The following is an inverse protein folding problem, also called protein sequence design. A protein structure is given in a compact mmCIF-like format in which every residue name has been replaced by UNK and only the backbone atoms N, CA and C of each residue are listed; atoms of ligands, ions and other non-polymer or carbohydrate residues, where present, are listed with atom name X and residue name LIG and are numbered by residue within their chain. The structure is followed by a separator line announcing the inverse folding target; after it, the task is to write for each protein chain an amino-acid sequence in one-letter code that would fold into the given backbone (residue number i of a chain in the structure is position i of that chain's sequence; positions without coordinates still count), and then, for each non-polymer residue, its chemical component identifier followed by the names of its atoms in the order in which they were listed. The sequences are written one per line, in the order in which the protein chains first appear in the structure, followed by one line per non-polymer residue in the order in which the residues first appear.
data_IF_343741764907
#
_entry.id   IF_343741764907
#
_cell.length_a   1.000
_cell.length_b   1.000
_cell.length_c   1.000
_cell.angle_alpha   90.00
_cell.angle_beta   90.00
_cell.angle_gamma   90.00
#
_symmetry.space_group_name_H-M   'P 1'
#
loop_
_entity.id
_entity.type
_entity.pdbx_description
1 polymer ?
#
# COMPACT_ATOMS: atom_id res chain seq x y z
N UNK A 1 76.69 -43.98 -90.52
CA UNK A 1 75.56 -43.40 -90.82
C UNK A 1 73.93 -43.13 -90.80
N UNK A 2 73.88 -42.13 -89.75
CA UNK A 2 72.39 -42.34 -89.21
C UNK A 2 71.46 -41.69 -90.45
N UNK A 3 70.06 -42.18 -89.93
CA UNK A 3 68.92 -42.04 -90.33
C UNK A 3 67.74 -41.78 -89.49
N UNK A 4 67.63 -40.89 -89.21
CA UNK A 4 66.77 -40.24 -87.85
C UNK A 4 65.30 -39.88 -89.33
N UNK A 5 64.27 -40.42 -88.61
CA UNK A 5 62.81 -39.83 -89.36
C UNK A 5 61.74 -40.12 -88.63
N UNK A 6 60.99 -39.11 -88.00
CA UNK A 6 59.61 -38.65 -87.57
C UNK A 6 58.63 -39.10 -87.76
N UNK A 7 58.23 -39.59 -86.48
CA UNK A 7 57.18 -39.89 -86.30
C UNK A 7 55.98 -39.19 -86.52
N UNK A 8 55.30 -39.63 -87.73
CA UNK A 8 54.06 -39.22 -88.06
C UNK A 8 53.09 -39.18 -87.29
N UNK A 9 53.05 -38.11 -86.10
CA UNK A 9 51.35 -37.86 -85.43
C UNK A 9 50.64 -37.93 -86.82
N UNK A 10 49.33 -38.51 -86.12
CA UNK A 10 48.30 -38.67 -87.76
C UNK A 10 47.49 -37.45 -86.99
N UNK A 11 46.76 -37.12 -88.27
CA UNK A 11 46.24 -35.49 -87.78
C UNK A 11 44.90 -36.09 -87.16
N UNK A 12 44.61 -37.53 -87.43
CA UNK A 12 43.60 -38.36 -86.49
C UNK A 12 43.49 -38.43 -85.24
N UNK A 13 44.62 -38.43 -84.50
CA UNK A 13 44.79 -38.32 -83.54
C UNK A 13 45.17 -37.04 -82.10
N UNK A 14 45.34 -36.08 -83.32
CA UNK A 14 45.50 -34.79 -82.55
C UNK A 14 43.61 -34.44 -82.43
N UNK A 15 43.02 -34.68 -83.46
CA UNK A 15 41.54 -33.88 -83.15
C UNK A 15 41.02 -34.94 -81.99
N UNK A 16 41.05 -36.13 -82.15
CA UNK A 16 40.66 -37.13 -81.29
C UNK A 16 41.00 -36.55 -79.73
N UNK A 17 42.09 -36.08 -79.74
CA UNK A 17 42.46 -35.64 -78.26
C UNK A 17 41.89 -34.49 -77.80
N UNK A 18 41.49 -33.50 -79.18
CA UNK A 18 41.08 -32.27 -78.80
C UNK A 18 39.40 -32.62 -78.31
N UNK A 19 39.15 -33.37 -79.12
CA UNK A 19 37.22 -33.65 -78.45
C UNK A 19 37.32 -34.37 -77.18
N UNK A 20 38.12 -35.41 -76.85
CA UNK A 20 38.45 -36.16 -75.66
C UNK A 20 38.40 -35.08 -74.77
N UNK A 21 39.54 -34.34 -74.37
CA UNK A 21 39.83 -33.36 -73.77
C UNK A 21 38.63 -32.12 -73.19
N UNK A 22 38.17 -31.46 -75.21
CA UNK A 22 37.01 -30.60 -74.64
C UNK A 22 35.85 -31.19 -74.11
N UNK A 23 35.19 -32.28 -73.90
CA UNK A 23 34.47 -33.35 -73.95
C UNK A 23 34.55 -33.52 -71.90
N UNK A 24 36.49 -33.81 -71.98
CA UNK A 24 36.25 -33.94 -70.08
C UNK A 24 36.25 -32.69 -69.63
N UNK A 25 36.62 -31.85 -69.96
CA UNK A 25 36.38 -30.26 -69.72
C UNK A 25 35.04 -29.80 -69.17
N UNK A 26 34.44 -29.90 -70.34
CA UNK A 26 32.86 -29.62 -69.91
C UNK A 26 31.87 -30.90 -68.66
N UNK A 27 32.52 -31.95 -69.13
CA UNK A 27 31.88 -32.90 -67.56
C UNK A 27 32.39 -32.67 -65.97
N UNK A 28 33.82 -32.18 -66.43
CA UNK A 28 34.75 -31.30 -65.06
C UNK A 28 33.85 -30.14 -64.83
N UNK A 29 33.44 -29.40 -65.36
CA UNK A 29 33.00 -28.38 -64.97
C UNK A 29 31.27 -28.40 -64.62
N UNK A 30 31.09 -29.20 -65.70
CA UNK A 30 29.39 -29.83 -64.90
C UNK A 30 29.43 -30.37 -63.71
N UNK A 31 30.73 -31.24 -63.54
CA UNK A 31 30.90 -31.68 -61.93
C UNK A 31 30.98 -30.65 -60.64
N UNK A 32 32.04 -30.07 -61.11
CA UNK A 32 32.12 -28.74 -60.51
C UNK A 32 31.18 -27.59 -60.18
N UNK A 33 30.14 -27.13 -60.97
CA UNK A 33 28.97 -26.71 -60.57
C UNK A 33 28.19 -27.51 -60.26
N UNK A 34 27.74 -28.87 -60.34
CA UNK A 34 26.66 -29.74 -59.72
C UNK A 34 26.99 -29.84 -58.03
N UNK A 35 28.50 -29.71 -57.55
CA UNK A 35 29.45 -30.29 -56.37
C UNK A 35 29.22 -28.91 -55.85
N UNK A 36 29.07 -27.24 -55.96
CA UNK A 36 29.28 -25.77 -56.22
C UNK A 36 27.85 -25.48 -56.03
N UNK A 37 26.76 -26.34 -56.77
CA UNK A 37 25.46 -26.05 -56.73
C UNK A 37 24.72 -26.79 -55.27
N UNK A 38 25.25 -27.83 -54.83
CA UNK A 38 25.29 -27.98 -53.26
C UNK A 38 25.31 -27.01 -52.10
N UNK A 39 23.82 -25.55 -52.38
CA UNK A 39 23.30 -24.59 -51.74
C UNK A 39 24.12 -25.31 -50.51
N UNK A 40 24.61 -24.45 -50.00
CA UNK A 40 24.39 -24.69 -48.39
C UNK A 40 23.20 -23.51 -48.43
N UNK A 41 21.96 -24.91 -48.55
CA UNK A 41 20.71 -24.65 -48.05
C UNK A 41 21.36 -24.80 -46.24
N UNK A 42 21.21 -23.23 -45.17
CA UNK A 42 21.74 -23.50 -44.31
C UNK A 42 20.72 -23.87 -43.84
N UNK A 43 20.98 -24.77 -43.04
CA UNK A 43 19.79 -25.75 -41.96
C UNK A 43 19.11 -24.61 -41.44
N UNK A 44 18.47 -24.27 -41.11
CA UNK A 44 17.40 -23.17 -40.41
C UNK A 44 18.11 -23.55 -39.30
N UNK A 45 18.50 -23.28 -38.38
CA UNK A 45 18.81 -23.20 -36.78
C UNK A 45 17.90 -23.39 -35.82
N UNK A 46 17.46 -24.26 -35.65
CA UNK A 46 15.80 -24.53 -34.95
C UNK A 46 16.05 -23.89 -33.81
N UNK A 47 17.14 -23.49 -33.23
CA UNK A 47 17.40 -22.70 -32.41
C UNK A 47 16.51 -21.45 -32.21
N UNK A 48 17.29 -20.94 -33.67
CA UNK A 48 16.85 -19.20 -34.36
C UNK A 48 15.53 -19.46 -34.41
N UNK A 49 14.76 -20.14 -35.34
CA UNK A 49 13.29 -20.42 -35.42
C UNK A 49 12.56 -20.56 -34.32
N UNK A 50 12.54 -20.98 -33.63
CA UNK A 50 12.26 -20.92 -32.07
C UNK A 50 12.11 -19.65 -31.23
N UNK A 51 13.29 -19.01 -31.34
CA UNK A 51 13.66 -17.69 -30.40
C UNK A 51 12.85 -16.75 -31.09
N UNK A 52 12.58 -16.67 -32.56
CA UNK A 52 11.44 -15.52 -32.88
C UNK A 52 10.15 -15.74 -32.55
N UNK A 53 10.04 -17.19 -32.99
CA UNK A 53 8.74 -17.57 -32.16
C UNK A 53 8.30 -17.21 -31.22
N UNK A 54 9.13 -17.29 -30.13
CA UNK A 54 9.08 -16.63 -28.67
C UNK A 54 9.12 -15.20 -28.69
N UNK A 55 9.85 -14.49 -29.29
CA UNK A 55 9.50 -13.33 -29.39
C UNK A 55 8.01 -12.42 -30.12
N UNK A 56 8.09 -13.07 -31.26
CA UNK A 56 6.74 -13.09 -31.42
C UNK A 56 5.70 -13.39 -30.91
N UNK A 57 5.54 -14.36 -29.99
CA UNK A 57 4.79 -14.49 -28.71
C UNK A 57 4.66 -13.10 -27.86
N UNK A 58 5.80 -12.83 -27.03
CA UNK A 58 5.61 -11.51 -26.32
C UNK A 58 5.53 -10.29 -27.38
N UNK A 59 5.64 -10.20 -28.05
CA UNK A 59 5.09 -8.97 -29.14
C UNK A 59 3.64 -8.66 -29.12
N UNK A 60 2.99 -10.06 -29.48
CA UNK A 60 1.35 -9.94 -29.49
C UNK A 60 1.23 -10.32 -28.10
N UNK A 61 1.73 -10.58 -26.78
CA UNK A 61 1.17 -10.22 -25.64
C UNK A 61 1.64 -8.70 -24.53
N UNK A 62 2.32 -8.32 -25.00
CA UNK A 62 2.63 -6.72 -24.82
C UNK A 62 1.96 -5.88 -25.43
N UNK A 63 1.30 -6.06 -26.47
CA UNK A 63 -0.10 -5.54 -27.22
C UNK A 63 -1.31 -5.38 -26.57
N UNK A 64 -1.67 -6.94 -26.30
CA UNK A 64 -2.39 -6.99 -25.46
C UNK A 64 -2.62 -5.97 -24.48
N UNK A 65 -1.82 -6.67 -23.53
CA UNK A 65 -1.34 -5.60 -21.82
C UNK A 65 -0.98 -3.86 -22.50
N UNK A 66 -0.75 -3.94 -23.64
CA UNK A 66 -0.71 -2.03 -24.11
C UNK A 66 -2.66 -1.69 -23.74
N UNK A 67 -3.38 -2.51 -24.87
CA UNK A 67 -4.80 -2.36 -24.90
C UNK A 67 -5.59 -2.35 -23.60
N UNK A 68 -4.86 -3.71 -22.94
CA UNK A 68 -5.60 -2.95 -21.60
C UNK A 68 -5.28 -2.12 -20.53
N UNK A 69 -3.78 -1.92 -20.60
CA UNK A 69 -3.31 -0.83 -19.88
C UNK A 69 -4.18 1.05 -20.39
N UNK A 70 -4.57 0.53 -21.59
CA UNK A 70 -4.87 2.40 -22.14
C UNK A 70 -6.58 2.48 -21.93
N UNK A 71 -7.46 1.05 -22.35
CA UNK A 71 -8.47 0.60 -21.35
C UNK A 71 -8.62 1.25 -19.94
N UNK A 72 -8.14 0.83 -19.12
CA UNK A 72 -7.64 1.18 -17.40
C UNK A 72 -7.59 2.63 -17.59
N UNK A 73 -6.43 3.38 -17.94
CA UNK A 73 -6.75 4.94 -18.07
C UNK A 73 -7.86 5.64 -18.22
N UNK A 74 -8.21 4.43 -19.60
CA UNK A 74 -9.88 5.52 -20.02
C UNK A 74 -10.73 5.86 -18.83
N UNK A 75 -10.90 4.49 -18.06
CA UNK A 75 -11.69 4.37 -16.98
C UNK A 75 -11.51 4.86 -15.60
N UNK A 76 -10.08 5.03 -15.46
CA UNK A 76 -9.27 6.05 -14.84
C UNK A 76 -10.17 7.69 -15.20
N UNK A 77 -9.65 7.94 -15.95
CA UNK A 77 -9.98 9.30 -16.23
C UNK A 77 -11.53 9.35 -16.44
N UNK A 78 -12.29 8.93 -16.78
CA UNK A 78 -13.74 8.77 -16.30
C UNK A 78 -14.12 8.83 -14.76
N UNK A 79 -13.74 7.96 -14.17
CA UNK A 79 -14.19 8.31 -12.43
C UNK A 79 -13.59 9.52 -12.17
N UNK A 80 -12.40 9.81 -12.62
CA UNK A 80 -11.68 11.00 -11.82
C UNK A 80 -12.87 12.35 -12.43
N UNK A 81 -13.79 12.20 -13.77
CA UNK A 81 -14.39 13.36 -13.86
C UNK A 81 -15.93 13.09 -12.93
N UNK A 82 -16.24 12.02 -13.09
CA UNK A 82 -17.22 11.57 -12.13
C UNK A 82 -17.01 12.36 -10.57
N UNK A 83 -15.66 11.98 -9.88
CA UNK A 83 -15.29 12.63 -8.37
C UNK A 83 -15.37 13.95 -8.65
N UNK A 84 -14.57 14.70 -9.56
CA UNK A 84 -14.56 15.92 -9.88
C UNK A 84 -16.00 16.98 -9.83
N UNK A 85 -16.83 15.84 -10.47
CA UNK A 85 -18.65 16.51 -10.42
C UNK A 85 -19.09 16.58 -9.49
N UNK A 86 -18.71 15.46 -8.66
CA UNK A 86 -19.31 15.42 -7.37
C UNK A 86 -18.89 16.31 -6.21
N UNK A 87 -17.49 16.41 -6.18
CA UNK A 87 -16.90 17.36 -5.55
C UNK A 87 -17.61 18.68 -5.97
N UNK A 88 -17.67 19.49 -6.65
CA UNK A 88 -18.22 20.16 -7.49
C UNK A 88 -19.80 20.38 -6.72
N UNK A 89 -20.51 19.45 -6.75
CA UNK A 89 -22.13 19.23 -6.24
C UNK A 89 -21.50 19.61 -5.02
N UNK A 90 -20.97 18.84 -4.06
CA UNK A 90 -20.91 18.78 -2.36
C UNK A 90 -20.74 20.57 -1.71
N UNK A 91 -19.23 21.38 -2.90
CA UNK A 91 -19.40 22.63 -2.21
C UNK A 91 -20.68 23.53 -3.08
N UNK A 92 -21.29 23.51 -4.12
CA UNK A 92 -22.01 24.02 -3.96
C UNK A 92 -23.45 23.68 -3.15
N UNK A 93 -23.56 23.00 -2.58
CA UNK A 93 -24.43 22.18 -1.58
C UNK A 93 -23.85 23.08 -0.27
N UNK A 94 -22.77 22.91 -0.05
CA UNK A 94 -21.99 23.58 1.45
C UNK A 94 -22.30 24.98 1.01
N UNK A 95 -22.38 26.19 -0.08
CA UNK A 95 -22.90 27.46 -0.06
C UNK A 95 -23.93 28.00 0.31
N UNK A 96 -24.89 26.54 -0.53
CA UNK A 96 -26.46 26.70 -0.43
C UNK A 96 -26.72 26.65 1.47
N UNK A 97 -25.76 26.04 1.94
CA UNK A 97 -26.37 25.35 3.01
C UNK A 97 -25.60 26.91 4.17
N UNK A 98 -24.61 27.09 3.79
CA UNK A 98 -23.81 28.51 4.00
C UNK A 98 -24.51 29.95 4.34
N UNK A 99 -24.99 29.89 2.65
CA UNK A 99 -25.92 31.37 2.70
C UNK A 99 -27.33 30.94 3.78
N UNK A 100 -28.10 29.70 3.24
CA UNK A 100 -29.34 29.65 4.25
C UNK A 100 -29.19 30.11 5.74
N UNK A 101 -27.54 29.55 6.20
CA UNK A 101 -27.79 30.10 7.97
C UNK A 101 -27.18 31.54 7.72
N UNK A 102 -26.57 32.30 6.84
CA UNK A 102 -26.60 33.30 7.04
C UNK A 102 -28.07 34.39 6.99
N UNK A 103 -28.92 33.81 5.99
CA UNK A 103 -30.03 34.60 5.87
C UNK A 103 -31.05 34.50 6.72
N UNK A 104 -30.97 33.46 7.96
CA UNK A 104 -32.48 33.38 8.87
C UNK A 104 -31.22 33.87 10.38
N UNK A 105 -30.72 34.95 11.03
CA UNK A 105 -30.01 34.78 12.09
C UNK A 105 -31.04 34.61 13.41
N UNK A 106 -32.71 34.89 12.85
CA UNK A 106 -33.59 35.27 13.79
C UNK A 106 -34.08 33.38 13.88
N UNK A 107 -32.95 32.45 12.99
CA UNK A 107 -33.68 30.53 13.35
C UNK A 107 -32.39 30.24 14.23
N UNK A 108 -31.20 30.93 13.83
CA UNK A 108 -29.77 30.47 15.04
C UNK A 108 -30.29 31.32 16.36
N UNK A 109 -30.84 32.34 16.37
CA UNK A 109 -31.33 32.94 17.86
C UNK A 109 -32.68 32.14 18.56
N UNK A 110 -33.33 31.23 17.74
CA UNK A 110 -34.40 30.38 17.87
C UNK A 110 -34.00 28.92 18.54
N UNK A 111 -33.04 28.71 17.57
CA UNK A 111 -32.47 27.35 18.08
C UNK A 111 -31.00 27.24 18.95
N UNK A 112 -30.76 28.67 18.91
CA UNK A 112 -29.71 28.86 20.27
C UNK A 112 -30.68 29.24 21.75
N UNK A 113 -32.00 29.56 21.57
CA UNK A 113 -32.94 29.68 22.61
C UNK A 113 -33.09 27.97 22.72
N UNK A 114 -33.81 27.56 22.22
CA UNK A 114 -34.31 26.01 22.30
C UNK A 114 -32.92 24.91 22.54
N UNK A 115 -31.68 25.03 23.03
CA UNK A 115 -30.62 24.47 23.13
C UNK A 115 -30.46 24.51 24.48
N UNK A 116 -30.85 26.48 25.09
CA UNK A 116 -30.27 26.80 26.00
C UNK A 116 -31.51 26.43 27.23
N UNK A 117 -32.73 26.18 26.51
CA UNK A 117 -34.04 25.34 27.22
C UNK A 117 -33.61 24.03 27.77
N UNK A 118 -33.37 23.48 27.00
CA UNK A 118 -33.08 21.98 26.76
C UNK A 118 -31.84 21.66 27.77
N UNK A 119 -30.57 22.30 27.29
CA UNK A 119 -29.45 22.72 28.81
C UNK A 119 -30.31 22.66 30.08
N UNK A 120 -31.01 23.75 30.31
CA UNK A 120 -31.49 23.69 31.71
C UNK A 120 -32.32 22.71 32.09
N UNK A 121 -33.07 22.42 30.83
CA UNK A 121 -33.61 20.65 31.51
C UNK A 121 -32.96 19.84 31.70
N UNK A 122 -31.93 19.36 30.73
CA UNK A 122 -31.34 18.31 31.08
C UNK A 122 -29.80 18.61 32.22
N UNK A 123 -29.82 19.82 32.94
CA UNK A 123 -29.26 20.42 34.28
C UNK A 123 -30.22 20.23 35.38
N UNK A 124 -31.31 20.36 35.12
CA UNK A 124 -32.28 20.13 36.30
C UNK A 124 -32.53 18.40 36.32
N UNK A 125 -32.28 18.14 35.53
CA UNK A 125 -32.17 16.55 35.59
C UNK A 125 -30.98 16.28 35.96
N UNK A 126 -29.88 16.46 35.65
CA UNK A 126 -27.98 15.88 35.88
C UNK A 126 -28.42 16.13 37.52
N UNK A 127 -28.77 17.28 38.04
CA UNK A 127 -28.74 17.68 39.31
C UNK A 127 -29.78 16.53 40.68
N UNK A 128 -30.29 15.39 39.95
CA UNK A 128 -30.63 14.33 41.08
C UNK A 128 -30.39 13.38 40.66
N UNK A 129 -29.50 12.96 39.75
CA UNK A 129 -28.58 11.89 39.84
C UNK A 129 -27.50 11.77 39.63
N UNK A 130 -26.76 12.92 38.92
CA UNK A 130 -24.80 12.82 38.84
C UNK A 130 -24.17 13.76 40.23
N UNK A 131 -24.02 13.35 41.17
CA UNK A 131 -23.29 14.62 42.03
C UNK A 131 -22.04 14.75 41.45
N UNK A 132 -21.52 16.48 41.77
CA UNK A 132 -20.36 16.63 41.25
C UNK A 132 -19.37 16.39 40.95
N UNK A 133 -18.52 15.69 39.50
CA UNK A 133 -17.60 16.28 38.66
C UNK A 133 -17.43 15.83 37.33
N UNK A 134 -18.22 16.86 36.88
CA UNK A 134 -18.17 16.77 35.39
C UNK A 134 -17.16 17.68 34.34
N UNK A 135 -16.24 17.56 33.68
CA UNK A 135 -15.01 18.29 33.10
C UNK A 135 -15.77 18.54 31.72
N UNK A 136 -16.09 19.97 31.74
CA UNK A 136 -16.76 20.37 30.16
C UNK A 136 -15.27 20.61 29.15
N UNK A 137 -15.38 19.52 28.35
CA UNK A 137 -14.10 19.98 27.00
C UNK A 137 -15.17 20.53 26.25
N UNK A 138 -14.86 22.21 25.72
CA UNK A 138 -15.10 22.56 24.88
C UNK A 138 -14.27 22.22 23.17
N UNK A 139 -14.82 21.53 22.83
CA UNK A 139 -14.01 21.16 21.37
C UNK A 139 -14.70 20.36 20.42
N UNK A 140 -15.09 20.93 19.10
CA UNK A 140 -15.40 20.74 18.09
C UNK A 140 -15.74 19.15 18.01
N UNK A 141 -17.02 18.77 18.21
CA UNK A 141 -17.77 18.14 17.38
C UNK A 141 -18.36 16.57 18.40
N UNK A 142 -19.49 15.92 18.21
CA UNK A 142 -19.51 14.70 18.77
C UNK A 142 -19.19 13.44 17.61
N UNK A 143 -17.51 13.47 18.03
CA UNK A 143 -17.22 12.40 17.55
C UNK A 143 -17.76 10.72 17.34
N UNK A 144 -18.34 10.69 18.33
CA UNK A 144 -19.04 9.18 18.64
C UNK A 144 -19.61 8.85 17.88
N UNK A 145 -20.04 9.50 16.55
CA UNK A 145 -20.83 9.03 15.43
C UNK A 145 -19.61 8.24 14.25
N UNK A 146 -18.44 8.62 14.47
CA UNK A 146 -17.59 8.39 13.58
C UNK A 146 -16.81 7.31 13.28
N UNK A 147 -17.00 6.37 14.86
CA UNK A 147 -15.56 5.28 15.06
C UNK A 147 -16.74 3.74 14.57
N UNK A 148 -17.55 4.10 14.69
CA UNK A 148 -18.96 2.65 15.29
C UNK A 148 -19.09 2.01 16.30
N UNK A 149 -17.82 2.50 17.16
CA UNK A 149 -17.25 2.10 18.64
C UNK A 149 -18.17 1.75 19.72
N UNK A 150 -19.23 0.87 19.93
CA UNK A 150 -19.60 1.27 21.19
C UNK A 150 -18.94 1.16 22.45
N UNK A 151 -18.03 2.04 22.92
CA UNK A 151 -18.09 1.87 24.22
C UNK A 151 -18.74 1.62 25.27
N UNK A 152 -18.68 0.18 25.78
CA UNK A 152 -19.94 -0.07 26.79
C UNK A 152 -19.32 -0.96 27.71
N UNK A 153 -19.85 -1.38 28.68
CA UNK A 153 -19.33 -2.20 29.33
C UNK A 153 -18.67 -2.18 30.88
N UNK A 154 -19.06 -3.49 31.97
CA UNK A 154 -18.40 -3.02 33.37
C UNK A 154 -16.76 -2.90 33.17
N UNK A 155 -16.22 -4.02 31.96
CA UNK A 155 -14.63 -3.92 32.31
C UNK A 155 -14.62 -3.48 30.39
N UNK A 156 -13.44 -2.56 30.57
CA UNK A 156 -13.12 -1.61 28.99
C UNK A 156 -11.45 -2.59 29.10
N UNK A 157 -10.69 -3.20 27.98
CA UNK A 157 -9.55 -3.14 27.48
C UNK A 157 -8.78 -2.44 26.42
N UNK A 158 -7.94 -1.78 26.47
CA UNK A 158 -7.24 -0.48 25.65
C UNK A 158 -6.20 -1.40 25.43
N UNK A 159 -5.92 -2.26 24.27
CA UNK A 159 -4.63 -2.56 23.69
C UNK A 159 -3.58 -1.66 22.77
N UNK A 160 -2.62 -1.58 22.99
CA UNK A 160 -1.65 -0.34 22.31
C UNK A 160 -0.76 -0.98 21.73
N UNK A 161 -0.74 -1.31 20.27
CA UNK A 161 0.28 -1.00 19.59
C UNK A 161 1.42 -0.30 19.35
N UNK A 162 2.62 -0.42 20.11
CA UNK A 162 4.18 0.40 20.39
C UNK A 162 5.04 -0.27 19.64
N UNK A 163 4.87 -1.04 18.63
CA UNK A 163 5.88 -1.35 17.66
C UNK A 163 6.84 -0.26 17.22
N UNK A 164 7.92 -0.75 16.36
CA UNK A 164 8.36 0.34 15.27
C UNK A 164 7.80 0.76 14.12
N UNK A 165 6.90 0.26 13.81
CA UNK A 165 5.64 0.54 12.63
C UNK A 165 4.99 1.71 12.88
N UNK A 166 4.33 2.39 14.19
CA UNK A 166 3.67 3.44 15.05
C UNK A 166 4.64 4.47 14.61
N UNK A 167 6.03 4.72 14.42
CA UNK A 167 6.98 5.82 14.33
C UNK A 167 6.45 6.23 12.76
N UNK A 168 6.36 6.08 11.67
CA UNK A 168 5.54 6.48 10.49
C UNK A 168 4.43 5.25 9.53
N UNK A 169 3.75 5.86 8.64
CA UNK A 169 2.92 5.27 7.84
C UNK A 169 4.47 4.47 7.09
N UNK A 170 5.31 5.17 6.23
CA UNK A 170 6.17 3.87 5.37
C UNK A 170 7.11 3.43 6.44
N UNK A 171 7.10 1.83 5.89
CA UNK A 171 8.18 1.17 6.08
C UNK A 171 9.84 1.96 6.33
N UNK A 172 10.43 2.83 4.97
CA UNK A 172 11.79 3.63 5.14
C UNK A 172 11.85 4.83 6.45
N UNK A 173 10.26 5.26 6.46
CA UNK A 173 10.45 6.46 7.72
C UNK A 173 10.83 5.99 8.87
N UNK A 174 9.87 4.39 8.94
CA UNK A 174 9.50 3.74 10.34
C UNK A 174 11.36 3.49 10.96
N UNK A 175 12.09 3.01 9.81
CA UNK A 175 13.18 2.67 10.30
C UNK A 175 14.28 3.89 10.48
N UNK A 176 14.22 4.73 9.69
CA UNK A 176 14.78 6.15 9.35
C UNK A 176 14.81 6.42 10.94
N UNK A 177 13.35 6.72 11.66
CA UNK A 177 12.82 7.11 12.88
C UNK A 177 13.42 6.44 14.23
N UNK A 178 13.36 5.33 13.95
CA UNK A 178 13.96 4.12 15.08
C UNK A 178 15.46 4.15 15.33
N UNK A 179 15.79 4.82 14.17
CA UNK A 179 17.48 5.23 14.82
C UNK A 179 17.77 6.79 15.46
N UNK A 180 16.68 7.55 15.75
CA UNK A 180 16.52 9.01 16.15
C UNK A 180 16.68 8.85 17.47
N UNK A 181 16.80 10.04 18.37
CA UNK A 181 16.82 10.11 19.73
C UNK A 181 15.31 9.63 19.90
N UNK A 182 15.12 9.50 21.51
CA UNK A 182 13.71 8.71 21.88
C UNK A 182 12.75 10.01 22.02
N UNK A 183 13.06 11.42 22.33
CA UNK A 183 12.46 12.58 22.27
C UNK A 183 11.67 12.77 20.76
N UNK A 184 12.69 12.43 19.59
CA UNK A 184 12.06 12.61 18.02
C UNK A 184 11.52 11.45 18.16
N UNK A 185 11.38 9.70 19.01
CA UNK A 185 10.65 9.12 18.33
C UNK A 185 9.17 8.95 18.95
N UNK A 186 9.31 9.49 20.32
CA UNK A 186 7.74 10.07 21.00
C UNK A 186 7.12 11.44 20.55
N UNK A 187 7.52 12.29 19.47
CA UNK A 187 7.42 13.27 18.97
C UNK A 187 6.98 12.28 16.84
N UNK A 188 6.75 11.20 16.80
CA UNK A 188 6.74 11.06 15.53
C UNK A 188 5.03 11.29 15.44
N UNK A 189 4.37 11.61 14.50
CA UNK A 189 3.13 11.63 14.18
C UNK A 189 2.12 10.61 14.11
N UNK A 190 2.39 9.43 13.84
CA UNK A 190 1.66 8.18 13.94
C UNK A 190 1.36 7.90 15.35
N UNK A 191 2.18 7.71 16.32
CA UNK A 191 2.37 7.40 17.85
C UNK A 191 1.87 8.69 18.53
N UNK A 192 1.82 10.21 18.57
CA UNK A 192 0.62 10.92 19.20
C UNK A 192 -0.64 10.93 18.42
N UNK A 193 -0.87 10.49 17.26
CA UNK A 193 -2.28 10.24 16.92
C UNK A 193 -2.55 8.86 17.93
N UNK A 194 -1.98 7.99 17.55
CA UNK A 194 -2.28 7.12 18.71
C UNK A 194 -2.90 7.33 20.11
N UNK A 195 -2.21 8.10 20.51
CA UNK A 195 -2.00 8.82 21.90
C UNK A 195 -3.02 9.26 22.56
N UNK A 196 -3.02 10.36 21.68
CA UNK A 196 -4.33 11.25 21.30
C UNK A 196 -5.95 10.55 21.06
N UNK A 197 -5.75 9.37 20.43
CA UNK A 197 -6.96 7.89 20.37
C UNK A 197 -7.11 7.73 21.48
N UNK A 198 -6.26 7.15 22.41
CA UNK A 198 -6.48 6.14 23.65
C UNK A 198 -7.45 7.80 24.71
N UNK A 199 -5.93 8.93 24.93
CA UNK A 199 -6.65 9.76 25.85
C UNK A 199 -8.26 10.11 25.11
N UNK A 200 -8.71 9.89 24.34
CA UNK A 200 -9.96 10.14 23.81
C UNK A 200 -11.11 9.03 24.01
N UNK A 201 -10.50 7.88 23.74
CA UNK A 201 -11.42 6.75 24.60
C UNK A 201 -11.29 6.81 25.87
N UNK A 202 -10.53 6.93 26.42
CA UNK A 202 -10.39 7.16 28.24
C UNK A 202 -11.52 7.81 28.96
N UNK A 203 -11.47 9.10 28.20
CA UNK A 203 -12.40 10.35 28.36
C UNK A 203 -13.80 10.33 27.87
N UNK A 204 -14.00 8.90 27.41
CA UNK A 204 -15.40 8.80 26.85
C UNK A 204 -15.69 7.16 27.71
N UNK A 205 -14.96 6.51 28.87
CA UNK A 205 -15.45 5.80 29.55
C UNK A 205 -16.67 6.06 30.65
N UNK A 206 -17.85 5.29 30.55
CA UNK A 206 -19.16 5.39 31.83
C UNK A 206 -17.61 5.61 33.47
N UNK A 207 -18.61 6.21 33.80
CA UNK A 207 -17.76 6.34 35.12
C UNK A 207 -17.96 4.97 36.10
N UNK A 208 -19.23 4.26 35.92
CA UNK A 208 -19.22 2.80 36.37
C UNK A 208 -18.32 1.38 35.87
N UNK A 209 -17.69 2.03 34.47
CA UNK A 209 -16.84 0.79 34.33
C UNK A 209 -15.36 0.70 34.76
N UNK A 210 -14.86 -0.48 35.02
CA UNK A 210 -13.42 -0.16 35.22
C UNK A 210 -12.71 -0.72 33.78
N UNK A 211 -11.34 0.04 33.94
CA UNK A 211 -10.28 -0.32 32.58
C UNK A 211 -9.00 -0.50 32.55
N UNK A 212 -8.64 -1.31 31.71
CA UNK A 212 -7.02 -1.68 31.76
C UNK A 212 -6.24 -0.74 30.34
N UNK A 213 -5.22 -0.51 30.62
CA UNK A 213 -4.52 -0.34 29.07
C UNK A 213 -3.13 -0.56 29.35
N UNK A 214 -3.03 -1.14 28.04
CA UNK A 214 -1.34 -1.99 28.23
C UNK A 214 -0.80 -2.02 26.65
N UNK A 215 0.80 -1.25 26.53
CA UNK A 215 1.32 -1.45 25.52
C UNK A 215 1.64 -2.52 25.29
N UNK A 216 2.03 -2.77 23.69
CA UNK A 216 2.65 -3.92 23.26
C UNK A 216 3.53 -3.76 21.99
N UNK A 217 4.62 -4.21 21.92
CA UNK A 217 5.29 -4.87 20.87
C UNK A 217 5.90 -5.85 20.81
N UNK A 218 6.95 -6.45 20.80
CA UNK A 218 7.71 -8.08 21.29
C UNK A 218 7.46 -8.51 22.93
N UNK A 219 6.66 -7.40 23.20
CA UNK A 219 6.18 -7.76 25.27
C UNK A 219 5.11 -6.65 24.90
N UNK A 220 4.32 -7.11 26.19
CA UNK A 220 3.70 -6.16 26.72
C UNK A 220 3.57 -5.52 28.12
N UNK A 221 3.25 -4.33 28.58
CA UNK A 221 3.82 -3.37 29.52
C UNK A 221 2.40 -3.09 30.31
N UNK A 222 1.96 -3.04 31.24
CA UNK A 222 0.84 -2.19 31.98
C UNK A 222 1.46 0.05 31.39
N UNK A 223 0.15 0.68 31.45
CA UNK A 223 0.63 1.91 30.84
C UNK A 223 0.81 2.08 32.11
N UNK A 224 0.41 1.69 33.09
CA UNK A 224 1.03 2.41 34.66
C UNK A 224 1.66 1.49 35.22
N UNK A 225 3.27 1.71 35.57
CA UNK A 225 3.92 0.43 36.23
C UNK A 225 3.26 -0.18 37.67
N UNK A 226 2.95 -1.22 37.39
CA UNK A 226 2.73 -2.23 38.96
C UNK A 226 1.03 -2.56 38.78
N UNK A 227 0.21 -2.22 37.76
CA UNK A 227 -0.72 -2.21 37.47
C UNK A 227 -1.13 -3.34 36.88
N UNK A 228 -0.31 -4.40 36.59
CA UNK A 228 -0.35 -5.86 35.95
C UNK A 228 -1.94 -6.79 36.28
N UNK A 229 -2.26 -6.71 35.13
CA UNK A 229 -3.77 -7.31 36.24
C UNK A 229 -4.65 -6.51 36.82
N UNK A 230 -4.35 -5.65 37.41
CA UNK A 230 -5.62 -5.14 37.92
C UNK A 230 -6.53 -4.09 37.18
N UNK A 231 -7.48 -3.79 37.85
CA UNK A 231 -8.87 -3.24 36.65
C UNK A 231 -9.14 -1.95 37.73
N UNK A 232 -8.54 -0.93 36.91
CA UNK A 232 -8.88 0.28 37.22
C UNK A 232 -10.31 0.94 37.68
N UNK A 233 -10.70 2.18 38.37
CA UNK A 233 -11.81 2.50 38.32
C UNK A 233 -11.87 4.03 37.33
N UNK A 234 -12.68 3.67 36.10
CA UNK A 234 -12.96 5.01 35.34
C UNK A 234 -13.24 6.30 36.01
N UNK A 235 -14.11 5.99 37.56
CA UNK A 235 -14.58 7.14 37.81
C UNK A 235 -13.09 7.93 38.65
N UNK A 236 -12.07 7.19 38.76
CA UNK A 236 -10.95 8.19 39.27
C UNK A 236 -9.87 9.13 38.19
N UNK A 237 -10.01 10.08 38.33
CA UNK A 237 -9.07 11.22 37.37
C UNK A 237 -7.78 10.98 37.43
N UNK A 238 -7.34 10.37 38.55
CA UNK A 238 -6.04 9.90 38.60
C UNK A 238 -5.14 9.05 38.05
N UNK A 239 -6.28 8.20 38.19
CA UNK A 239 -6.08 6.41 37.38
C UNK A 239 -5.66 6.50 35.93
N UNK A 240 -6.80 7.81 35.57
CA UNK A 240 -7.15 8.13 33.88
C UNK A 240 -5.70 8.87 33.42
N UNK A 241 -5.29 9.85 34.13
CA UNK A 241 -4.61 10.59 34.35
C UNK A 241 -3.12 9.44 33.87
N UNK A 242 -3.31 9.38 34.65
CA UNK A 242 -1.22 8.34 35.31
C UNK A 242 -1.24 7.43 33.60
N UNK A 243 -2.49 6.77 33.47
CA UNK A 243 -2.50 6.15 32.04
C UNK A 243 -1.74 6.51 30.92
N UNK A 244 -2.33 7.97 31.05
CA UNK A 244 -2.21 8.66 29.55
C UNK A 244 -0.83 9.28 29.71
N UNK A 245 -0.26 9.38 30.99
CA UNK A 245 1.62 9.84 31.18
C UNK A 245 2.06 9.00 30.82
N UNK A 246 2.15 7.36 31.06
CA UNK A 246 2.19 6.00 31.13
C UNK A 246 2.48 6.03 29.15
N UNK A 247 1.84 6.10 28.22
CA UNK A 247 1.71 6.15 27.13
C UNK A 247 2.10 7.63 26.44
N UNK A 248 2.11 8.50 26.98
CA UNK A 248 2.99 9.83 26.72
C UNK A 248 4.64 9.47 26.80
N UNK A 249 5.23 9.06 28.08
CA UNK A 249 6.10 8.54 28.04
C UNK A 249 6.81 7.57 27.65
N UNK A 250 6.15 6.56 27.07
CA UNK A 250 6.56 5.31 26.56
C UNK A 250 7.07 5.27 24.78
N UNK A 251 8.56 4.88 24.53
CA UNK A 251 8.77 4.84 23.46
C UNK A 251 8.67 3.87 22.21
N UNK A 252 7.86 3.81 21.43
CA UNK A 252 7.39 2.79 20.86
C UNK A 252 8.85 2.28 19.71
N UNK A 253 8.98 0.75 19.71
CA UNK A 253 9.93 0.24 19.16
C UNK A 253 9.56 -1.22 18.91
N UNK A 254 11.01 -1.81 18.92
CA UNK A 254 11.15 -3.53 18.05
C UNK A 254 10.32 -4.01 17.48
N UNK A 255 9.31 -5.09 17.11
CA UNK A 255 8.56 -5.68 16.36
C UNK A 255 7.36 -5.16 17.08
N UNK A 256 6.07 -6.44 16.28
CA UNK A 256 4.70 -6.25 17.22
C UNK A 256 4.71 -7.72 16.92
N UNK A 257 4.21 -7.93 18.43
CA UNK A 257 3.37 -9.51 18.50
C UNK A 257 2.03 -9.15 19.16
N UNK A 258 1.29 -9.33 18.27
CA UNK A 258 -0.49 -9.21 19.47
C UNK A 258 -0.46 -11.03 20.34
N UNK A 259 -0.18 -11.60 19.60
CA UNK A 259 -0.15 -12.95 20.21
C UNK A 259 0.47 -12.67 22.24
N UNK A 260 1.74 -12.00 22.16
CA UNK A 260 2.37 -11.41 23.70
C UNK A 260 1.44 -10.61 24.24
N UNK A 261 0.51 -9.59 23.71
CA UNK A 261 -0.42 -8.55 23.85
C UNK A 261 -1.76 -9.29 24.56
N UNK A 262 -2.07 -10.35 23.96
CA UNK A 262 -3.36 -11.08 24.40
C UNK A 262 -2.88 -11.75 25.17
N UNK A 263 -1.67 -12.67 25.21
CA UNK A 263 -0.94 -13.45 26.46
C UNK A 263 -0.79 -12.89 27.87
N UNK A 264 -0.38 -11.58 27.54
CA UNK A 264 -0.79 -10.69 29.25
C UNK A 264 -1.74 -10.24 29.72
N UNK A 265 -2.95 -10.78 28.97
CA UNK A 265 -4.52 -10.40 29.57
C UNK A 265 -4.80 -12.11 30.44
N UNK A 266 -4.34 -13.27 30.22
CA UNK A 266 -4.66 -14.68 30.51
C UNK A 266 -3.74 -14.56 31.96
N UNK A 267 -3.17 -14.02 33.20
CA UNK A 267 -2.93 -13.92 33.71
C UNK A 267 -3.32 -12.99 35.09
#
# INVERSE_FOLDING_TARGET
MARKKKNRASPFSLSFLDIMACGFGAVTLLFLILRHNTMIVPTPDESLSAEVDLLAKDIRQAEIEKVELLNSIEELELRLVQARGLSRRYLTDLQEVEESIQSDPNQIAKLRAQVEELERETAAMEEVEFGDKVRQFIGEGNRQYLTGLKLGGERVMILVDASASMLADSVVNAIRRRNMEEEQLKASPKWQWTVRTVEWLLAQLPPSSRFQVYLFNTEAYAAIPGTEGEWLDAADSLELEDAVRGLKDFVPGKGTSLENGIAALSD
#
